data_IF_182922551972
#
_entry.id   IF_182922551972
#
_cell.length_a   1.000
_cell.length_b   1.000
_cell.length_c   1.000
_cell.angle_alpha   90.00
_cell.angle_beta   90.00
_cell.angle_gamma   90.00
#
_symmetry.space_group_name_H-M   'P 1'
#
loop_
_entity.id
_entity.type
_entity.pdbx_description
1 polymer ?
#
# COMPACT_ATOMS: atom_id res chain seq x y z
N UNK A 1 -4.45 -9.16 26.38
CA UNK A 1 -4.63 -8.16 25.32
C UNK A 1 -4.06 -8.81 24.04
N UNK A 2 -5.23 -9.24 23.22
CA UNK A 2 -4.42 -9.27 21.92
C UNK A 2 -4.62 -9.22 20.91
N UNK A 3 -2.83 -9.05 20.47
CA UNK A 3 -2.48 -8.07 19.33
C UNK A 3 -3.29 -8.48 18.04
N UNK A 4 -3.69 -7.66 17.17
CA UNK A 4 -4.10 -7.77 15.82
C UNK A 4 -3.03 -8.62 14.73
N UNK A 5 -2.97 -9.60 14.13
CA UNK A 5 -2.18 -9.99 13.46
C UNK A 5 -2.65 -8.97 11.47
N UNK A 6 -1.61 -7.77 11.63
CA UNK A 6 -2.17 -6.94 10.56
C UNK A 6 -2.17 -7.54 9.20
N UNK A 7 -1.56 -8.63 8.92
CA UNK A 7 -1.51 -9.66 7.52
C UNK A 7 -2.59 -10.10 7.45
N UNK A 8 -3.14 -11.18 8.55
CA UNK A 8 -4.53 -11.72 8.54
C UNK A 8 -5.85 -10.36 8.19
N UNK A 9 -5.61 -9.41 9.08
CA UNK A 9 -6.65 -8.42 8.96
C UNK A 9 -6.71 -7.49 7.75
N UNK A 10 -5.24 -7.36 6.74
CA UNK A 10 -5.59 -7.26 5.48
C UNK A 10 -6.10 -7.92 4.84
N UNK A 11 -5.95 -9.67 4.63
CA UNK A 11 -6.41 -10.24 4.02
C UNK A 11 -8.02 -10.60 3.90
N UNK A 12 -8.38 -10.41 5.24
CA UNK A 12 -9.64 -10.65 5.08
C UNK A 12 -10.56 -9.14 4.65
N UNK A 13 -10.00 -7.76 4.89
CA UNK A 13 -10.40 -6.89 4.57
C UNK A 13 -10.17 -6.93 2.77
N UNK A 14 -9.39 -6.86 2.63
CA UNK A 14 -9.07 -7.45 0.99
C UNK A 14 -10.56 -7.80 0.75
N UNK A 15 -10.52 -9.01 1.93
CA UNK A 15 -11.90 -10.06 0.27
C UNK A 15 -13.20 -9.27 0.49
N UNK A 16 -12.90 -8.99 1.93
CA UNK A 16 -14.43 -8.03 2.14
C UNK A 16 -14.71 -7.11 0.94
N UNK A 17 -13.82 -6.14 0.56
CA UNK A 17 -13.89 -4.97 0.11
C UNK A 17 -14.18 -5.45 -1.49
N UNK A 18 -13.15 -6.39 -1.78
CA UNK A 18 -13.43 -7.03 -3.55
C UNK A 18 -14.57 -7.69 -3.72
N UNK A 19 -15.76 -8.13 -2.72
CA UNK A 19 -17.04 -8.69 -2.57
C UNK A 19 -17.82 -7.47 -2.86
N UNK A 20 -17.65 -6.37 -2.09
CA UNK A 20 -18.61 -5.17 -1.53
C UNK A 20 -18.20 -3.89 -1.92
N UNK A 21 -17.39 -3.52 -2.49
CA UNK A 21 -16.83 -2.53 -2.90
C UNK A 21 -16.04 -2.43 -4.40
N UNK A 22 -16.50 -3.21 -4.81
CA UNK A 22 -15.69 -3.26 -6.28
C UNK A 22 -15.61 -1.74 -7.31
N UNK A 23 -14.44 -1.28 -7.72
CA UNK A 23 -14.86 -0.42 -8.23
C UNK A 23 -15.42 -0.50 -9.73
N UNK A 24 -16.04 0.75 -10.31
CA UNK A 24 -16.84 0.83 -11.40
C UNK A 24 -15.85 0.59 -12.52
N UNK A 25 -15.92 0.88 -13.96
CA UNK A 25 -15.20 1.34 -15.06
C UNK A 25 -15.13 2.44 -15.06
N UNK A 26 -13.86 3.15 -15.32
CA UNK A 26 -12.91 4.53 -15.10
C UNK A 26 -12.80 5.42 -14.30
N UNK A 27 -13.59 4.17 -13.22
CA UNK A 27 -13.41 5.09 -11.33
C UNK A 27 -12.07 5.54 -11.32
N UNK A 28 -11.69 6.57 -10.69
CA UNK A 28 -10.57 7.13 -9.90
C UNK A 28 -10.30 6.49 -8.70
N UNK A 29 -9.05 5.88 -8.69
CA UNK A 29 -9.03 5.21 -7.48
C UNK A 29 -7.05 6.07 -6.90
N UNK A 30 -7.42 6.43 -5.54
CA UNK A 30 -6.43 7.08 -5.13
C UNK A 30 -5.65 6.42 -3.93
N UNK A 31 -3.98 5.94 -4.56
CA UNK A 31 -2.93 5.38 -3.78
C UNK A 31 -2.37 6.50 -2.97
N UNK A 32 -2.06 5.69 -1.60
CA UNK A 32 -1.30 6.69 -0.36
C UNK A 32 -1.04 5.98 0.64
N UNK A 33 0.29 5.72 1.19
CA UNK A 33 0.61 5.61 2.11
C UNK A 33 0.40 5.97 3.63
N UNK A 34 -0.47 5.29 4.57
CA UNK A 34 -0.50 5.93 6.26
C UNK A 34 0.01 4.72 7.06
N UNK A 35 1.02 5.91 8.37
CA UNK A 35 1.43 4.61 9.49
C UNK A 35 0.58 4.39 10.14
N UNK A 36 0.19 3.66 10.96
CA UNK A 36 -0.78 2.99 12.33
C UNK A 36 -0.61 3.36 13.43
N UNK A 37 -0.70 4.36 13.83
CA UNK A 37 -0.80 4.76 15.54
C UNK A 37 -0.23 3.32 16.37
N UNK A 38 0.53 3.80 17.66
CA UNK A 38 0.40 2.81 18.53
C UNK A 38 0.81 1.27 17.76
N UNK A 39 1.64 1.10 16.71
CA UNK A 39 2.19 -0.14 16.28
C UNK A 39 3.61 -0.14 16.50
N UNK A 40 4.11 0.98 16.98
CA UNK A 40 5.37 0.79 17.40
C UNK A 40 6.07 -0.75 17.95
N UNK A 41 6.97 -1.25 17.85
CA UNK A 41 7.35 -1.84 18.40
C UNK A 41 9.48 -1.71 18.57
N UNK A 42 9.50 -2.64 20.15
CA UNK A 42 10.74 -1.83 20.27
C UNK A 42 11.68 -0.22 20.62
N UNK A 43 10.15 -0.13 21.71
CA UNK A 43 10.04 1.19 21.87
C UNK A 43 11.88 2.13 22.59
N UNK A 44 12.03 1.07 23.05
CA UNK A 44 13.53 1.01 23.74
C UNK A 44 14.65 1.61 22.51
N UNK A 45 14.57 1.32 21.43
CA UNK A 45 15.73 1.10 20.87
C UNK A 45 15.79 1.92 19.65
N UNK A 46 17.02 2.85 19.66
CA UNK A 46 16.89 3.92 18.33
C UNK A 46 16.12 3.25 17.08
N UNK A 47 15.93 3.79 15.77
CA UNK A 47 15.06 3.45 14.80
C UNK A 47 14.06 2.09 15.27
N UNK A 48 12.88 2.73 15.73
CA UNK A 48 11.78 2.18 15.82
C UNK A 48 11.04 1.35 14.89
N UNK A 49 10.66 0.44 14.89
CA UNK A 49 9.82 -0.36 13.63
C UNK A 49 8.36 0.05 14.04
N UNK A 50 7.59 0.45 12.93
CA UNK A 50 5.83 0.55 13.16
C UNK A 50 5.61 -0.13 11.59
N UNK A 51 4.11 -0.27 11.85
CA UNK A 51 3.24 -1.16 10.12
C UNK A 51 2.71 0.28 10.22
N UNK A 52 2.96 0.06 8.90
CA UNK A 52 2.40 0.98 7.86
C UNK A 52 1.36 0.77 7.00
N UNK A 53 0.04 1.09 6.31
CA UNK A 53 -0.33 0.34 5.08
C UNK A 53 -0.70 1.27 3.99
N UNK A 54 -0.31 0.95 2.66
CA UNK A 54 -0.57 1.66 1.68
C UNK A 54 -1.94 1.31 1.00
N UNK A 55 -3.15 2.04 0.79
CA UNK A 55 -4.16 1.86 0.80
C UNK A 55 -4.82 2.63 -0.65
N UNK A 56 -5.73 1.53 -1.57
CA UNK A 56 -6.12 2.39 -2.79
C UNK A 56 -7.50 2.70 -2.18
N UNK A 57 -7.86 3.98 -2.27
CA UNK A 57 -9.22 4.70 -2.08
C UNK A 57 -9.94 4.72 -3.07
N UNK A 58 -11.77 4.24 -3.45
CA UNK A 58 -12.12 4.66 -4.38
C UNK A 58 -12.60 6.31 -3.93
N UNK A 59 -11.96 7.54 -4.75
CA UNK A 59 -12.72 8.53 -5.18
C UNK A 59 -14.05 8.52 -4.97
N UNK A 60 -14.71 8.13 -5.85
CA UNK A 60 -16.13 8.04 -5.92
C UNK A 60 -17.52 7.41 -5.23
N UNK A 61 -16.69 6.14 -4.43
CA UNK A 61 -17.20 5.20 -3.67
C UNK A 61 -16.99 5.99 -2.09
N UNK A 62 -16.05 6.48 -1.70
CA UNK A 62 -15.48 6.81 -0.85
C UNK A 62 -14.74 6.22 0.11
N UNK A 63 -14.33 4.93 0.11
CA UNK A 63 -13.82 3.66 0.81
C UNK A 63 -13.07 3.13 0.19
N UNK A 64 -11.87 2.46 0.84
CA UNK A 64 -10.83 1.79 0.52
C UNK A 64 -10.95 0.42 -0.16
N UNK A 65 -10.64 0.07 -1.30
CA UNK A 65 -10.89 -1.05 -1.95
C UNK A 65 -10.34 -1.88 -1.92
N UNK A 66 -8.73 -2.03 -1.43
CA UNK A 66 -7.88 -2.84 -1.02
C UNK A 66 -6.85 -2.01 -0.28
N UNK A 67 -5.94 -2.58 0.85
CA UNK A 67 -4.69 -2.40 1.18
C UNK A 67 -3.82 -3.43 1.60
N UNK A 68 -2.69 -2.54 1.22
CA UNK A 68 -1.14 -3.50 1.80
C UNK A 68 -0.13 -3.28 2.98
N UNK A 69 -0.02 -3.79 4.13
CA UNK A 69 0.34 -3.68 5.03
C UNK A 69 2.20 -3.86 4.75
N UNK A 70 2.91 -3.12 5.25
CA UNK A 70 4.40 -2.37 5.11
C UNK A 70 5.00 -2.27 6.74
N UNK A 71 6.21 -3.23 7.08
CA UNK A 71 6.81 -2.71 8.06
C UNK A 71 8.13 -1.70 8.00
N UNK A 72 8.27 -0.63 8.37
CA UNK A 72 9.09 0.16 8.47
C UNK A 72 10.47 -0.50 8.23
N UNK A 73 11.53 -0.09 7.36
CA UNK A 73 12.99 -0.66 7.19
C UNK A 73 13.07 -1.84 6.59
N UNK A 74 11.68 -2.50 6.49
CA UNK A 74 11.78 -3.90 5.60
C UNK A 74 11.39 -3.83 3.84
N UNK A 75 10.67 -3.27 4.07
CA UNK A 75 10.05 -2.53 2.37
C UNK A 75 9.83 -1.20 1.79
N UNK A 76 9.70 -0.93 1.01
CA UNK A 76 9.40 0.65 0.54
C UNK A 76 8.33 0.36 -0.03
N UNK A 77 7.75 2.17 0.18
CA UNK A 77 5.79 1.86 0.03
C UNK A 77 6.29 1.72 -1.80
N UNK A 78 6.40 2.25 -2.22
CA UNK A 78 6.72 1.89 -3.92
C UNK A 78 6.07 0.34 -4.08
N UNK A 79 7.07 -0.65 -3.68
CA UNK A 79 7.39 -2.25 -3.61
C UNK A 79 5.64 -2.55 -3.09
N UNK A 80 5.47 -1.85 -1.93
CA UNK A 80 4.07 -2.17 -1.39
C UNK A 80 3.03 -1.93 -2.47
N UNK A 81 3.15 -0.83 -3.16
CA UNK A 81 2.14 -0.26 -4.03
C UNK A 81 2.05 -1.24 -5.09
N UNK A 82 3.40 -1.69 -5.57
CA UNK A 82 3.42 -2.82 -6.69
C UNK A 82 2.53 -3.88 -6.34
N UNK A 83 3.34 -4.50 -5.25
CA UNK A 83 2.21 -5.76 -4.69
C UNK A 83 0.53 -5.48 -4.28
N UNK A 84 0.74 -4.46 -4.24
CA UNK A 84 -1.29 -4.03 -3.73
C UNK A 84 -2.06 -4.03 -5.16
N UNK A 85 -1.44 -3.77 -6.14
CA UNK A 85 -1.83 -3.76 -7.18
C UNK A 85 -1.62 -4.87 -8.25
N UNK A 86 -0.59 -5.65 -7.78
CA UNK A 86 -0.82 -6.97 -8.31
C UNK A 86 -1.84 -8.13 -7.30
N UNK A 87 -2.09 -8.00 -5.97
CA UNK A 87 -3.40 -8.27 -5.58
C UNK A 87 -4.41 -7.89 -6.02
N UNK A 88 -4.68 -6.47 -5.91
CA UNK A 88 -6.02 -5.85 -6.80
C UNK A 88 -6.68 -6.48 -8.02
N UNK A 89 -5.38 -6.54 -9.29
CA UNK A 89 -6.08 -7.07 -10.84
C UNK A 89 -6.81 -6.07 -11.27
N UNK A 90 -7.07 -4.85 -10.95
CA UNK A 90 -8.48 -4.14 -11.66
C UNK A 90 -7.80 -3.65 -12.78
N UNK A 91 -9.03 -3.50 -13.68
CA UNK A 91 -8.54 -2.89 -15.34
C UNK A 91 -9.77 -1.78 -15.04
N UNK A 92 -9.53 -0.70 -15.94
CA UNK A 92 -10.39 0.26 -16.30
C UNK A 92 -10.33 0.94 -15.84
N UNK A 93 -9.96 1.09 -14.55
CA UNK A 93 -9.56 1.88 -13.71
C UNK A 93 -8.71 3.11 -13.10
N UNK A 94 -8.68 4.47 -13.22
CA UNK A 94 -7.89 5.13 -13.02
C UNK A 94 -6.96 5.68 -11.64
N UNK A 95 -5.79 5.33 -11.67
CA UNK A 95 -4.52 5.09 -10.53
C UNK A 95 -4.08 6.36 -10.24
N UNK A 96 -4.34 7.55 -9.51
CA UNK A 96 -3.52 8.49 -8.70
C UNK A 96 -2.29 8.33 -7.46
N UNK A 97 -1.60 8.91 -7.45
CA UNK A 97 -0.22 8.33 -6.81
C UNK A 97 0.42 9.60 -6.56
N UNK A 98 0.87 9.80 -5.73
CA UNK A 98 1.93 10.60 -4.96
C UNK A 98 3.25 10.28 -6.21
N UNK A 99 3.82 11.86 -6.87
CA UNK A 99 5.19 11.71 -7.12
C UNK A 99 6.20 11.10 -6.59
N UNK A 100 6.67 11.26 -5.20
CA UNK A 100 6.93 10.10 -4.87
C UNK A 100 7.28 8.70 -5.27
N UNK A 101 6.27 7.94 -5.96
CA UNK A 101 6.33 6.78 -6.25
C UNK A 101 7.14 6.93 -7.76
N UNK A 102 7.48 7.64 -8.70
CA UNK A 102 8.05 7.83 -9.19
C UNK A 102 9.41 7.17 -9.84
N UNK A 103 9.89 5.80 -10.43
CA UNK A 103 10.99 5.80 -9.94
C UNK A 103 12.20 6.10 -11.18
N UNK A 104 13.67 6.51 -10.78
CA UNK A 104 14.63 7.16 -11.48
C UNK A 104 15.08 5.70 -12.33
N UNK A 105 14.97 5.62 -13.92
CA UNK A 105 16.21 4.62 -14.19
C UNK A 105 17.26 4.78 -13.88
N UNK A 106 17.73 4.30 -13.03
CA UNK A 106 19.60 4.43 -13.16
C UNK A 106 19.66 3.84 -13.76
N UNK A 107 20.22 4.55 -15.07
CA UNK A 107 20.80 4.01 -16.59
C UNK A 107 21.86 3.14 -15.68
N UNK A 108 22.08 2.13 -16.88
CA UNK A 108 23.14 1.10 -16.37
C UNK A 108 24.34 2.03 -16.61
N UNK A 109 25.29 2.12 -15.29
CA UNK A 109 26.22 2.84 -15.80
C UNK A 109 27.27 1.81 -16.82
N UNK A 110 27.45 2.29 -17.95
CA UNK A 110 28.37 1.64 -18.94
C UNK A 110 29.64 2.28 -18.67
N UNK A 111 30.18 1.12 -17.94
CA UNK A 111 31.87 1.71 -17.38
C UNK A 111 32.77 1.97 -18.78
N UNK A 112 32.11 2.42 -19.91
CA UNK A 112 33.21 3.20 -20.95
C UNK A 112 32.85 4.51 -20.95
N UNK A 113 33.54 5.06 -19.89
CA UNK A 113 34.32 6.46 -19.83
C UNK A 113 34.93 6.84 -18.33
#
# INVERSE_FOLDING_TARGET
MVRVKFELFTNAFNAWAQEHCAPADAEHLAIDGKAIKASVSDYDQPYQAFVSVVSAFSVTQGVVVGLETMRSQQTSEIQTVEVLLEKLQLKGVCFSLDALHTQKNSGTHDPQW
#
